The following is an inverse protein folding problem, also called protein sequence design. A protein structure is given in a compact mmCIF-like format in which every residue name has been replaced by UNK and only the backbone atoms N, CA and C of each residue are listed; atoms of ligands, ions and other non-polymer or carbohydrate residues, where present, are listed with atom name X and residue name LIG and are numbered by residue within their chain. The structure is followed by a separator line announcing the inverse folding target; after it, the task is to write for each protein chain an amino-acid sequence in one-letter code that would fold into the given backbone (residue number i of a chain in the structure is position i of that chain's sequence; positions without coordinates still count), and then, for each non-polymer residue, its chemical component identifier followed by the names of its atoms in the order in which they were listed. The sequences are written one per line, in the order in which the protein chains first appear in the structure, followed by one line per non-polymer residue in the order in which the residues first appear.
data_IF_659125827153
#
_entry.id   IF_659125827153
#
_cell.length_a   1.000
_cell.length_b   1.000
_cell.length_c   1.000
_cell.angle_alpha   90.00
_cell.angle_beta   90.00
_cell.angle_gamma   90.00
#
_symmetry.space_group_name_H-M   'P 1'
#
loop_
_entity.id
_entity.type
_entity.pdbx_description
1 polymer ?
#
# COMPACT_ATOMS: atom_id res chain seq x y z
N UNK A 1 10.71 -7.33 6.85
CA UNK A 1 9.50 -7.46 6.35
C UNK A 1 9.15 -8.70 5.53
N UNK A 2 8.02 -9.70 6.08
CA UNK A 2 7.75 -10.82 5.58
C UNK A 2 6.81 -10.83 4.38
N UNK A 3 6.85 -10.99 3.53
CA UNK A 3 5.78 -10.59 2.13
C UNK A 3 5.46 -12.09 1.64
N UNK A 4 3.99 -12.51 1.97
CA UNK A 4 3.27 -13.78 0.95
C UNK A 4 2.80 -12.87 -0.10
N UNK A 5 3.08 -13.19 -0.99
CA UNK A 5 1.84 -13.22 -2.23
C UNK A 5 0.88 -14.26 -2.50
N UNK A 6 -0.32 -14.29 -2.37
CA UNK A 6 -1.53 -14.97 -2.40
C UNK A 6 -2.32 -14.37 -2.98
N UNK A 7 -2.29 -13.38 -4.24
CA UNK A 7 -3.07 -13.18 -5.32
C UNK A 7 -4.08 -14.30 -6.06
N UNK A 8 -3.42 -15.01 -6.11
CA UNK A 8 -3.63 -16.26 -7.05
C UNK A 8 -4.45 -17.32 -6.46
N UNK A 9 -4.07 -17.53 -4.82
CA UNK A 9 -4.86 -18.57 -4.07
C UNK A 9 -6.04 -18.02 -3.38
N UNK A 10 -6.15 -16.86 -2.88
CA UNK A 10 -7.92 -16.22 -2.38
C UNK A 10 -8.64 -16.47 -3.35
N UNK A 11 -10.04 -16.75 -2.68
CA UNK A 11 -11.30 -16.96 -2.86
C UNK A 11 -11.87 -15.68 -4.11
N UNK A 12 -12.25 -16.14 -5.30
CA UNK A 12 -12.67 -15.37 -6.30
C UNK A 12 -14.28 -15.23 -6.59
N UNK A 13 -14.83 -14.37 -6.68
CA UNK A 13 -16.46 -14.88 -7.24
C UNK A 13 -16.29 -15.25 -9.10
N UNK A 14 -17.13 -16.29 -9.16
CA UNK A 14 -17.34 -17.00 -10.54
C UNK A 14 -17.24 -15.76 -11.79
N UNK A 15 -18.17 -15.12 -11.68
CA UNK A 15 -18.77 -14.48 -12.48
C UNK A 15 -17.98 -12.59 -12.64
N UNK A 16 -17.38 -12.29 -11.88
CA UNK A 16 -17.67 -11.00 -11.07
C UNK A 16 -15.90 -10.61 -11.25
N UNK A 17 -15.55 -9.01 -11.54
CA UNK A 17 -14.40 -8.73 -11.72
C UNK A 17 -14.25 -7.54 -11.44
N UNK A 18 -13.36 -7.38 -10.42
CA UNK A 18 -12.80 -5.65 -9.95
C UNK A 18 -12.53 -5.06 -11.44
N UNK A 19 -12.69 -4.02 -11.50
CA UNK A 19 -12.27 -2.85 -12.55
C UNK A 19 -10.69 -2.32 -12.11
N UNK A 20 -10.30 -2.33 -12.99
CA UNK A 20 -8.70 -1.34 -13.21
C UNK A 20 -8.35 -0.30 -13.84
N UNK A 21 -7.54 0.47 -12.60
CA UNK A 21 -6.82 1.98 -12.93
C UNK A 21 -5.93 1.42 -13.17
N UNK A 22 -5.01 2.88 -13.74
CA UNK A 22 -3.33 2.50 -14.10
C UNK A 22 -2.92 3.53 -12.79
N UNK A 23 -1.56 3.15 -12.35
CA UNK A 23 -0.84 3.42 -11.40
C UNK A 23 -0.82 5.04 -10.71
N UNK A 24 -0.33 6.01 -12.12
CA UNK A 24 -1.08 7.30 -11.77
C UNK A 24 -2.36 7.23 -11.26
N UNK A 25 -3.13 6.94 -11.26
CA UNK A 25 -4.45 7.11 -10.47
C UNK A 25 -4.82 6.86 -8.91
N UNK A 26 -3.80 6.71 -8.30
CA UNK A 26 -3.55 6.39 -7.10
C UNK A 26 -3.49 7.52 -6.46
N UNK A 27 -3.73 8.06 -5.76
CA UNK A 27 -3.59 9.37 -4.75
C UNK A 27 -3.31 9.07 -3.07
N UNK A 28 -3.77 7.93 -3.21
CA UNK A 28 -3.95 7.84 -1.38
C UNK A 28 -3.46 6.16 -1.14
N UNK A 29 -3.12 6.03 0.17
CA UNK A 29 -3.27 4.81 0.69
C UNK A 29 -4.12 4.75 2.19
N UNK A 30 -5.43 4.16 1.87
CA UNK A 30 -6.57 3.88 3.35
C UNK A 30 -5.97 3.04 4.02
N UNK A 31 -5.80 3.22 5.45
CA UNK A 31 -5.31 2.23 6.68
C UNK A 31 -6.66 1.92 7.28
N UNK A 32 -6.86 0.38 7.52
CA UNK A 32 -8.21 -0.37 8.09
C UNK A 32 -7.27 -1.18 9.14
N UNK A 33 -8.01 -1.51 10.13
CA UNK A 33 -8.08 -2.72 10.64
C UNK A 33 -8.95 -3.98 10.26
N UNK A 34 -9.21 -4.89 10.82
CA UNK A 34 -10.61 -5.65 10.31
C UNK A 34 -11.59 -5.97 11.47
N UNK A 35 -11.61 -5.06 12.11
CA UNK A 35 -12.43 -5.29 13.24
C UNK A 35 -12.68 -6.51 14.06
N UNK A 36 -11.82 -7.21 13.80
CA UNK A 36 -11.38 -8.60 14.02
C UNK A 36 -10.60 -8.85 15.05
N UNK A 37 -10.48 -9.75 15.85
CA UNK A 37 -9.47 -10.51 16.84
C UNK A 37 -8.44 -10.94 15.93
N UNK A 38 -9.04 -11.73 14.93
CA UNK A 38 -8.14 -13.09 14.18
C UNK A 38 -8.81 -12.91 13.08
N UNK A 39 -8.10 -14.00 12.45
CA UNK A 39 -8.47 -13.39 10.87
C UNK A 39 -7.08 -13.52 9.68
N UNK A 40 -7.40 -13.62 8.36
CA UNK A 40 -6.28 -13.40 7.35
C UNK A 40 -6.80 -13.28 5.88
N UNK A 41 -6.00 -13.41 4.82
CA UNK A 41 -6.43 -12.47 3.63
C UNK A 41 -7.75 -13.68 2.93
N UNK A 42 -7.25 -14.97 3.57
CA UNK A 42 -7.77 -16.11 2.73
C UNK A 42 -9.52 -16.11 3.48
N UNK A 43 -9.39 -15.68 5.05
CA UNK A 43 -11.01 -15.62 5.69
C UNK A 43 -11.85 -14.22 5.44
N UNK A 44 -11.38 -13.12 5.18
CA UNK A 44 -11.35 -12.16 4.71
C UNK A 44 -11.82 -12.34 3.42
N UNK A 45 -11.40 -13.06 2.54
CA UNK A 45 -11.69 -13.49 0.47
C UNK A 45 -13.07 -13.75 0.79
N UNK A 46 -13.08 -14.97 1.57
CA UNK A 46 -14.22 -15.83 1.83
C UNK A 46 -15.20 -14.92 2.23
N UNK A 47 -14.78 -14.66 2.90
CA UNK A 47 -16.24 -13.70 3.62
C UNK A 47 -17.19 -12.25 2.25
N UNK A 48 -15.81 -11.69 2.02
CA UNK A 48 -16.48 -10.82 0.75
C UNK A 48 -16.77 -11.36 -0.15
N UNK A 49 -16.30 -12.45 -0.64
CA UNK A 49 -17.27 -13.56 -1.46
C UNK A 49 -18.40 -13.86 -1.30
N UNK A 50 -18.25 -14.53 -0.07
CA UNK A 50 -19.64 -15.14 -0.20
C UNK A 50 -20.68 -14.70 0.18
N UNK A 51 -20.52 -14.14 1.71
CA UNK A 51 -21.58 -12.83 2.39
C UNK A 51 -21.44 -11.33 1.84
N UNK A 52 -20.64 -11.31 1.30
CA UNK A 52 -20.84 -9.35 0.47
C UNK A 52 -21.30 -10.24 -1.23
N UNK A 53 -20.81 -10.86 -1.67
CA UNK A 53 -20.99 -10.89 -3.03
C UNK A 53 -20.19 -10.72 -3.60
N UNK A 54 -19.24 -10.28 -3.36
CA UNK A 54 -18.02 -8.96 -3.93
C UNK A 54 -17.25 -9.91 -5.35
N UNK A 55 -16.72 -9.52 -5.97
CA UNK A 55 -15.44 -9.80 -6.74
C UNK A 55 -14.23 -11.01 -6.27
N UNK A 56 -14.02 -10.10 -5.35
CA UNK A 56 -12.62 -10.95 -4.54
C UNK A 56 -12.80 -10.12 -2.87
N UNK A 57 -11.60 -10.24 -2.04
CA UNK A 57 -10.85 -9.40 -1.05
C UNK A 57 -10.85 -7.96 -1.41
N UNK A 58 -11.57 -7.17 -0.03
CA UNK A 58 -11.28 -5.58 -0.72
C UNK A 58 -10.36 -5.07 -0.29
N UNK A 59 -9.40 -5.31 -0.02
CA UNK A 59 -7.72 -5.05 0.35
C UNK A 59 -6.78 -5.44 -0.97
N UNK A 60 -5.61 -4.58 -0.48
CA UNK A 60 -4.60 -4.85 -1.68
C UNK A 60 -3.47 -5.65 -0.54
N UNK A 61 -3.38 -5.36 0.54
CA UNK A 61 -3.08 -6.00 1.48
C UNK A 61 -3.46 -6.22 3.01
N UNK A 62 -3.06 -6.93 3.41
CA UNK A 62 -3.51 -8.08 4.77
C UNK A 62 -2.15 -7.74 5.67
N UNK A 63 -2.04 -7.25 7.23
CA UNK A 63 -1.18 -7.66 7.70
C UNK A 63 -1.94 -8.42 9.04
N UNK A 64 -0.87 -9.40 9.15
CA UNK A 64 -1.29 -10.51 10.17
C UNK A 64 -0.71 -9.69 11.21
N UNK A 65 -1.32 -10.73 12.51
CA UNK A 65 -0.88 -10.03 13.85
C UNK A 65 0.92 -10.48 14.29
N UNK A 66 1.25 -11.78 13.38
CA UNK A 66 3.06 -12.26 13.38
C UNK A 66 3.53 -10.72 12.70
N UNK A 67 3.09 -10.02 11.89
CA UNK A 67 3.71 -8.55 11.08
C UNK A 67 3.95 -9.43 9.37
N UNK A 68 3.45 -10.61 9.48
CA UNK A 68 3.07 -11.25 7.49
C UNK A 68 2.59 -9.99 6.94
N UNK A 69 3.00 -9.89 5.93
CA UNK A 69 2.34 -8.81 4.89
C UNK A 69 1.51 -10.00 3.78
N UNK A 70 0.18 -10.57 3.82
CA UNK A 70 -0.42 -11.21 2.58
C UNK A 70 -0.55 -9.94 1.63
N UNK A 71 0.05 -10.08 0.34
CA UNK A 71 0.01 -9.15 -1.26
C UNK A 71 -1.66 -9.82 -1.77
N UNK A 72 -2.59 -9.25 -2.17
CA UNK A 72 -4.45 -9.59 -1.62
C UNK A 72 -4.20 -9.21 -3.22
N UNK A 73 -4.01 -7.84 -3.78
CA UNK A 73 -4.30 -7.38 -5.16
C UNK A 73 -3.82 -6.67 -5.60
N UNK A 74 -3.32 -6.79 -7.04
CA UNK A 74 -2.24 -5.73 -7.64
C UNK A 74 -2.59 -4.10 -7.28
N UNK A 75 -1.91 -3.07 -7.75
CA UNK A 75 -2.07 -2.48 -7.27
C UNK A 75 -3.28 -1.47 -8.47
N UNK A 76 -3.21 -1.92 -9.52
CA UNK A 76 -4.21 -1.24 -10.38
C UNK A 76 -5.55 -1.98 -9.97
N UNK A 77 -5.87 -2.87 -9.26
CA UNK A 77 -7.38 -3.60 -8.86
C UNK A 77 -8.07 -2.47 -7.89
N UNK A 78 -9.31 -2.04 -8.64
CA UNK A 78 -10.72 -1.17 -7.64
C UNK A 78 -11.50 -1.92 -7.27
N UNK A 79 -10.42 -2.33 -5.66
CA UNK A 79 -11.35 -3.27 -5.02
C UNK A 79 -12.32 -2.43 -3.94
N UNK A 80 -12.49 -3.35 -3.34
CA UNK A 80 -13.90 -2.59 -2.33
C UNK A 80 -14.14 -2.45 -0.78
N UNK A 81 -12.73 -1.31 -0.45
CA UNK A 81 -12.34 -0.72 0.92
C UNK A 81 -13.02 0.33 1.75
N UNK A 82 -12.56 1.59 0.85
CA UNK A 82 -13.56 3.03 0.95
C UNK A 82 -14.40 3.43 -0.04
N UNK A 83 -16.02 3.55 0.44
CA UNK A 83 -16.83 3.96 -1.14
C UNK A 83 -16.22 5.23 -1.07
N UNK A 84 -16.58 5.45 -2.75
CA UNK A 84 -16.52 6.69 -2.97
C UNK A 84 -14.78 6.84 -3.22
N UNK A 85 -13.66 6.44 -2.23
CA UNK A 85 -11.97 6.55 -2.95
C UNK A 85 -11.81 5.22 -3.26
N UNK A 86 -12.51 4.19 -3.37
CA UNK A 86 -11.68 3.06 -4.16
C UNK A 86 -10.62 3.18 -5.63
N UNK A 87 -11.18 4.08 -6.47
CA UNK A 87 -10.92 4.33 -7.34
C UNK A 87 -9.29 5.44 -7.54
N UNK A 88 -9.18 5.25 -6.13
CA UNK A 88 -7.91 6.16 -5.89
C UNK A 88 -7.32 5.64 -4.76
N UNK A 89 -7.11 4.53 -4.34
CA UNK A 89 -6.82 4.14 -2.42
C UNK A 89 -6.42 2.76 -2.81
N UNK A 90 -5.28 3.11 -2.62
CA UNK A 90 -4.62 1.68 -2.12
C UNK A 90 -5.08 1.10 -0.62
N UNK A 91 -5.71 0.06 -0.40
CA UNK A 91 -6.42 -0.03 0.81
C UNK A 91 -5.48 -1.02 1.86
N UNK A 92 -5.04 -0.91 3.00
CA UNK A 92 -4.08 -1.75 4.16
C UNK A 92 -4.86 -2.27 5.17
N UNK A 93 -5.12 -3.42 5.06
CA UNK A 93 -6.00 -4.10 6.52
C UNK A 93 -5.20 -4.74 7.06
N UNK A 94 -5.03 -4.45 8.53
CA UNK A 94 -4.36 -4.70 9.76
C UNK A 94 -5.43 -5.72 10.62
N UNK A 95 -5.24 -7.33 10.86
CA UNK A 95 -6.08 -7.57 11.18
C UNK A 95 -5.95 -7.41 13.13
N UNK A 96 -7.28 -7.46 13.46
CA UNK A 96 -7.47 -6.51 15.12
C UNK A 96 -8.42 -5.88 14.96
N UNK A 97 -8.75 -5.72 16.54
CA UNK A 97 -10.11 -4.22 16.34
C UNK A 97 -8.91 -3.23 17.52
N UNK A 98 -8.67 -2.86 16.96
CA UNK A 98 -7.84 -1.74 17.61
C UNK A 98 -8.85 -0.76 18.34
N UNK A 99 -10.09 -0.52 18.70
CA UNK A 99 -10.97 -0.09 19.88
C UNK A 99 -10.70 -0.58 20.43
N UNK A 100 -10.35 -2.07 20.77
CA UNK A 100 -10.38 -2.74 22.23
C UNK A 100 -8.36 -3.44 22.40
N UNK A 101 -7.59 -2.79 21.46
CA UNK A 101 -6.91 -3.65 21.65
C UNK A 101 -5.56 -2.70 20.92
N UNK A 102 -4.41 -2.76 21.46
CA UNK A 102 -3.01 -2.50 20.91
C UNK A 102 -2.56 -2.91 19.87
N UNK A 103 -2.37 -2.19 18.83
CA UNK A 103 -1.02 -2.82 17.85
C UNK A 103 -0.35 -3.11 18.32
N UNK A 104 0.48 -4.34 17.54
CA UNK A 104 1.90 -4.78 18.17
C UNK A 104 3.38 -4.19 17.44
N UNK A 105 4.46 -4.54 18.13
CA UNK A 105 5.78 -4.18 17.30
C UNK A 105 5.57 -4.92 15.55
N UNK A 106 4.92 -6.27 15.39
CA UNK A 106 5.52 -6.42 14.34
C UNK A 106 4.72 -6.20 13.42
N UNK A 107 3.04 -6.17 13.69
CA UNK A 107 2.41 -5.00 12.74
C UNK A 107 2.96 -3.68 12.32
N UNK A 108 3.26 -2.82 13.39
CA UNK A 108 3.67 -1.72 13.62
C UNK A 108 4.52 -1.50 12.67
N UNK A 109 5.74 -2.19 12.83
CA UNK A 109 6.85 -2.19 11.74
C UNK A 109 6.74 -2.32 10.47
N UNK A 110 5.82 -3.76 10.20
CA UNK A 110 4.91 -3.84 8.94
C UNK A 110 4.44 -3.07 8.00
N UNK A 111 3.77 -2.23 8.72
CA UNK A 111 3.08 -1.15 8.05
C UNK A 111 4.26 -0.15 7.50
N UNK A 112 4.69 -0.01 8.52
CA UNK A 112 5.80 1.55 8.65
C UNK A 112 6.42 0.97 7.17
N UNK A 113 7.34 -0.06 7.00
CA UNK A 113 7.83 -1.20 5.82
C UNK A 113 7.11 -0.93 4.86
N UNK A 114 5.74 -1.45 4.86
CA UNK A 114 4.75 -1.15 3.55
C UNK A 114 4.43 0.27 2.57
N UNK A 115 4.20 0.52 4.12
CA UNK A 115 4.10 2.48 3.90
C UNK A 115 5.07 3.10 2.93
N UNK A 116 6.23 3.55 3.56
CA UNK A 116 7.77 3.43 3.30
C UNK A 116 7.51 2.79 1.15
N UNK A 117 7.43 1.59 1.28
CA UNK A 117 7.74 1.05 0.12
C UNK A 117 6.53 1.80 -0.87
N UNK A 118 5.72 1.82 -0.32
CA UNK A 118 4.22 2.25 -1.39
C UNK A 118 4.50 4.04 -1.54
N UNK A 119 5.33 4.23 -0.56
CA UNK A 119 5.18 5.92 -0.94
C UNK A 119 5.95 6.39 -2.14
N UNK A 120 7.65 5.34 -1.96
CA UNK A 120 8.31 5.82 -3.30
C UNK A 120 8.02 5.33 -4.39
N UNK A 121 7.13 3.44 -4.48
CA UNK A 121 6.28 3.19 -5.44
C UNK A 121 5.42 3.82 -6.24
N UNK A 122 4.66 4.52 -5.30
CA UNK A 122 3.80 5.49 -6.54
C UNK A 122 4.09 7.03 -6.20
N UNK A 123 4.99 7.39 -5.55
CA UNK A 123 5.42 8.92 -5.61
C UNK A 123 4.72 9.62 -4.98
N UNK A 124 4.07 8.92 -3.79
CA UNK A 124 3.10 9.69 -3.12
C UNK A 124 4.05 10.27 -1.85
N UNK A 125 3.39 11.50 -0.74
CA UNK A 125 3.63 11.99 0.70
C UNK A 125 2.91 11.05 1.94
N UNK A 126 3.78 10.93 2.83
CA UNK A 126 3.28 10.58 4.25
C UNK A 126 1.58 11.17 4.64
N UNK A 127 1.56 12.59 3.94
CA UNK A 127 0.21 13.20 3.68
C UNK A 127 -0.62 12.39 3.13
N UNK A 128 -0.55 11.28 2.05
CA UNK A 128 -1.23 10.63 1.46
C UNK A 128 -2.04 9.41 2.37
N UNK A 129 -1.32 9.46 3.50
CA UNK A 129 -1.51 8.07 4.12
C UNK A 129 -2.56 8.45 5.41
N UNK A 130 -4.05 8.13 5.15
CA UNK A 130 -4.78 8.44 5.60
C UNK A 130 -5.37 7.21 6.20
N UNK A 131 -6.30 7.46 7.46
CA UNK A 131 -7.13 5.93 7.85
C UNK A 131 -8.50 5.88 7.22
N UNK A 132 -9.54 4.97 7.54
CA UNK A 132 -10.35 4.88 7.02
C UNK A 132 -11.24 5.85 7.24
N UNK A 133 -11.17 6.32 8.99
CA UNK A 133 -12.00 7.34 9.23
C UNK A 133 -11.80 8.80 8.49
N UNK A 134 -10.30 8.66 8.15
CA UNK A 134 -10.21 10.41 7.81
C UNK A 134 -10.65 10.47 6.45
N UNK A 135 -10.78 9.57 5.95
CA UNK A 135 -11.13 9.49 4.51
C UNK A 135 -12.89 9.57 4.32
N UNK A 136 -13.49 9.24 5.08
CA UNK A 136 -15.20 9.20 5.60
C UNK A 136 -15.90 10.15 6.57
N UNK A 137 -14.70 10.84 6.83
CA UNK A 137 -15.13 12.16 7.61
C UNK A 137 -15.76 11.97 9.31
N UNK A 138 -14.80 11.01 10.10
CA UNK A 138 -15.69 10.22 10.97
C UNK A 138 -16.85 9.36 11.34
N UNK A 139 -17.34 8.75 10.22
CA UNK A 139 -18.44 8.12 10.01
C UNK A 139 -17.86 6.51 10.60
N UNK A 140 -16.90 6.13 10.50
CA UNK A 140 -16.60 5.23 11.13
C UNK A 140 -14.67 5.31 12.04
N UNK A 141 -14.96 4.67 12.75
CA UNK A 141 -14.26 4.55 13.95
C UNK A 141 -12.21 3.82 12.86
N UNK A 142 -12.66 3.04 11.89
CA UNK A 142 -11.65 2.14 11.40
C UNK A 142 -10.20 2.87 10.96
N UNK A 143 -9.51 2.84 11.32
CA UNK A 143 -8.66 1.88 11.94
C UNK A 143 -8.23 2.01 13.43
N UNK A 144 -8.76 2.95 14.04
CA UNK A 144 -8.68 2.99 15.31
C UNK A 144 -7.43 3.41 15.74
N UNK A 145 -6.41 4.07 14.84
CA UNK A 145 -4.78 4.19 15.35
C UNK A 145 -4.69 5.63 14.76
N UNK A 146 -3.83 6.15 15.98
CA UNK A 146 -3.24 7.25 15.62
C UNK A 146 -2.05 7.17 14.42
N UNK A 147 -3.16 7.73 13.33
CA UNK A 147 -2.62 8.30 11.82
C UNK A 147 -1.96 9.67 11.69
N UNK A 148 -1.37 10.69 12.82
CA UNK A 148 -0.51 11.36 12.80
C UNK A 148 0.85 10.95 13.37
N UNK A 149 0.85 9.77 14.53
CA UNK A 149 1.83 9.45 14.85
C UNK A 149 2.53 8.24 14.11
N UNK A 150 1.84 7.62 12.78
CA UNK A 150 2.35 6.98 11.60
C UNK A 150 2.55 8.22 10.76
N UNK A 151 2.25 9.36 10.24
CA UNK A 151 2.44 10.27 9.44
C UNK A 151 4.10 10.39 9.76
N UNK A 152 4.20 11.16 11.46
CA UNK A 152 5.37 12.08 11.60
C UNK A 152 6.07 10.50 11.77
N UNK A 153 6.29 8.81 12.14
CA UNK A 153 7.24 8.53 11.67
C UNK A 153 7.76 8.32 10.34
N UNK A 154 7.09 8.41 9.53
CA UNK A 154 7.14 8.23 7.93
C UNK A 154 7.62 9.63 7.49
N UNK A 155 6.82 10.74 8.01
CA UNK A 155 8.39 12.10 7.09
C UNK A 155 9.66 12.05 7.95
N UNK A 156 9.98 11.32 8.81
CA UNK A 156 11.10 11.28 9.24
C UNK A 156 12.15 10.74 8.14
N UNK A 157 11.74 9.84 7.41
CA UNK A 157 12.61 8.87 6.24
C UNK A 157 12.16 9.62 4.97
N UNK A 158 11.09 10.54 4.59
CA UNK A 158 10.84 11.18 3.41
C UNK A 158 11.58 12.34 3.04
N UNK A 159 12.28 12.03 1.67
CA UNK A 159 12.37 12.98 1.08
C UNK A 159 12.04 13.68 -0.50
N UNK A 160 12.01 14.60 -0.29
CA UNK A 160 12.23 15.23 -1.83
C UNK A 160 13.52 15.70 -2.60
N UNK A 161 13.05 15.02 -3.81
CA UNK A 161 14.16 15.07 -4.75
C UNK A 161 14.25 16.67 -5.57
N UNK A 162 15.82 17.32 -5.74
CA UNK A 162 16.01 17.88 -6.73
C UNK A 162 17.12 17.24 -7.60
N UNK A 163 16.57 17.91 -8.52
CA UNK A 163 17.88 18.08 -9.68
C UNK A 163 17.84 19.59 -10.37
N UNK A 164 19.01 20.04 -10.30
CA UNK A 164 19.20 21.23 -10.77
C UNK A 164 18.31 22.61 -9.89
N UNK A 165 18.58 21.99 -8.88
CA UNK A 165 17.34 23.08 -7.93
C UNK A 165 15.94 23.03 -8.06
N UNK A 166 15.65 22.00 -9.23
CA UNK A 166 14.01 21.87 -9.57
C UNK A 166 13.26 20.26 -8.97
N UNK A 167 12.36 20.51 -8.38
CA UNK A 167 11.88 19.35 -7.91
C UNK A 167 11.41 18.28 -8.69
N UNK A 168 11.71 17.00 -8.78
CA UNK A 168 11.64 15.91 -9.39
C UNK A 168 10.16 15.47 -8.98
N UNK A 169 9.66 14.87 -10.12
CA UNK A 169 8.12 14.04 -10.24
C UNK A 169 8.51 12.61 -9.43
N UNK A 170 9.47 12.28 -8.20
CA UNK A 170 9.55 11.23 -7.75
C UNK A 170 9.58 11.90 -6.00
N UNK A 171 9.37 10.33 -5.39
CA UNK A 171 9.54 10.82 -3.63
C UNK A 171 10.71 9.55 -3.54
N UNK A 172 11.74 10.01 -2.33
CA UNK A 172 12.66 9.12 -2.23
C UNK A 172 12.76 8.94 -0.30
N UNK A 173 13.26 7.98 -0.14
CA UNK A 173 13.30 7.62 1.30
C UNK A 173 14.63 7.51 1.94
N UNK A 174 15.10 7.94 3.05
CA UNK A 174 16.50 7.57 3.62
C UNK A 174 16.37 6.52 4.62
N UNK A 175 17.02 5.26 4.38
CA UNK A 175 17.08 4.46 5.54
C UNK A 175 18.61 4.25 5.69
N UNK A 176 19.04 4.19 6.97
CA UNK A 176 20.55 3.85 7.41
C UNK A 176 21.21 4.64 6.57
N UNK A 177 21.01 5.58 6.37
CA UNK A 177 21.92 6.51 5.38
C UNK A 177 21.79 6.67 3.88
N UNK A 178 21.19 5.83 3.54
CA UNK A 178 20.92 5.57 1.85
C UNK A 178 20.11 6.05 1.49
N UNK A 179 19.95 6.97 0.61
CA UNK A 179 18.54 7.48 -0.25
C UNK A 179 18.28 5.94 -0.94
N UNK A 180 16.88 5.90 -0.72
CA UNK A 180 16.18 4.94 -1.85
C UNK A 180 15.05 6.10 -2.55
N UNK A 181 15.29 5.88 -3.91
CA UNK A 181 14.18 6.33 -4.89
C UNK A 181 13.47 5.17 -6.14
N UNK A 182 12.21 5.86 -6.47
CA UNK A 182 12.37 4.84 -7.53
C UNK A 182 12.93 5.20 -9.03
N UNK A 183 14.23 4.13 -9.48
CA UNK A 183 15.08 4.05 -10.27
C UNK A 183 14.10 4.79 -11.77
N UNK A 184 12.89 4.17 -12.70
CA UNK A 184 12.86 4.35 -13.29
C UNK A 184 12.61 5.57 -13.46
N UNK A 185 11.30 6.13 -13.27
CA UNK A 185 10.90 7.75 -13.65
C UNK A 185 11.67 8.66 -13.19
N UNK A 186 12.89 8.40 -12.02
CA UNK A 186 13.79 9.28 -11.60
C UNK A 186 14.94 9.34 -12.91
N UNK A 187 15.49 8.11 -13.54
CA UNK A 187 16.35 7.62 -15.19
C UNK A 187 15.76 8.61 -16.16
N UNK A 188 14.38 8.14 -16.40
CA UNK A 188 13.39 8.55 -17.36
C UNK A 188 13.37 10.21 -17.50
N UNK A 189 13.26 10.79 -15.98
CA UNK A 189 13.73 12.72 -16.30
C UNK A 189 14.89 12.90 -16.05
N UNK A 190 16.04 12.18 -16.38
CA UNK A 190 17.33 12.48 -16.37
C UNK A 190 17.57 12.08 -18.59
N UNK A 191 16.27 11.89 -18.84
CA UNK A 191 16.34 11.10 -20.35
C UNK A 191 17.56 10.51 -20.44
N UNK A 192 17.48 9.27 -19.83
CA UNK A 192 17.83 7.97 -19.92
C UNK A 192 16.43 6.95 -20.30
N UNK A 193 16.50 5.25 -20.85
CA UNK A 193 15.73 4.48 -20.96
C UNK A 193 16.32 3.39 -20.12
N UNK A 194 15.22 2.45 -19.53
CA UNK A 194 15.45 1.74 -17.98
C UNK A 194 15.26 0.63 -19.14
N UNK A 195 16.03 -0.79 -18.87
CA UNK A 195 15.80 -2.24 -19.66
C UNK A 195 16.28 -2.78 -18.34
N UNK A 196 15.64 -3.73 -18.06
CA UNK A 196 15.37 -4.94 -17.29
C UNK A 196 15.83 -6.33 -18.21
N UNK A 197 16.73 -6.69 -17.86
CA UNK A 197 17.59 -8.49 -17.82
C UNK A 197 16.84 -9.15 -17.12
N UNK A 198 15.79 -10.19 -17.14
CA UNK A 198 15.67 -10.76 -16.27
C UNK A 198 16.37 -12.48 -15.95
N UNK A 199 17.05 -13.03 -16.83
CA UNK A 199 18.01 -14.02 -16.79
C UNK A 199 18.91 -13.51 -16.10
N UNK A 200 19.70 -12.50 -16.52
CA UNK A 200 21.25 -12.03 -15.99
C UNK A 200 21.12 -10.90 -14.61
N UNK A 201 19.78 -10.65 -14.52
CA UNK A 201 19.51 -9.88 -13.47
C UNK A 201 19.90 -8.85 -12.80
N UNK A 202 19.90 -8.20 -14.55
CA UNK A 202 20.46 -6.14 -14.81
C UNK A 202 19.65 -5.31 -15.04
N UNK A 203 20.03 -4.21 -14.33
CA UNK A 203 19.10 -2.98 -14.74
C UNK A 203 20.14 -2.46 -15.62
N UNK A 204 20.04 -1.99 -17.12
CA UNK A 204 20.33 -0.92 -17.80
C UNK A 204 20.06 0.28 -18.22
N UNK A 205 20.51 1.23 -17.98
CA UNK A 205 20.15 2.63 -18.42
C UNK A 205 20.66 3.03 -19.09
N UNK A 206 19.80 3.23 -20.93
CA UNK A 206 20.62 3.78 -22.02
C UNK A 206 20.22 5.49 -21.93
N UNK A 207 20.94 5.79 -22.64
CA UNK A 207 20.49 7.48 -22.84
C UNK A 207 19.82 7.67 -24.27
N UNK A 208 18.89 8.09 -24.55
CA UNK A 208 18.34 8.58 -25.32
C UNK A 208 18.67 9.31 -25.99
#
# INVERSE_FOLDING_TARGET
MKLEDVRHRLAKHPEKQYKRRPLTSIKQIAIHHSGTREGDAFSFARYHVHENDWPGIGYHYVILKDGTIQWTNDLEVISYHVQNHNPSAVGICLVGDFRKEIINTNQKDSLRSLCEFLLVKLSLSPLNILGHNELLQGKTECPALNMNELRQYLTQNYVEIYLENKKMDVSGIIKEGITFVALRPFAEQLGYQVFWDGEKRRIYLTKK
#
